data_IF_214046198170
#
_entry.id   IF_214046198170
#
_cell.length_a   1.000
_cell.length_b   1.000
_cell.length_c   1.000
_cell.angle_alpha   90.00
_cell.angle_beta   90.00
_cell.angle_gamma   90.00
#
_symmetry.space_group_name_H-M   'P 1'
#
loop_
_entity.id
_entity.type
_entity.pdbx_description
1 polymer ?
#
# COMPACT_ATOMS: atom_id res chain seq x y z
N UNK A 1 9.23 17.14 -2.28
CA UNK A 1 10.14 15.48 -2.17
C UNK A 1 8.41 15.09 -2.07
N UNK A 2 7.80 14.33 -2.66
CA UNK A 2 6.64 13.90 -2.89
C UNK A 2 7.02 12.34 -2.29
N UNK A 3 6.70 11.73 -0.99
CA UNK A 3 6.91 10.78 -0.84
C UNK A 3 5.84 10.09 -1.46
N UNK A 4 5.65 8.56 -2.45
CA UNK A 4 4.85 7.95 -2.53
C UNK A 4 4.18 7.66 -1.54
N UNK A 5 2.87 7.77 -1.52
CA UNK A 5 1.77 7.21 -0.67
C UNK A 5 1.12 6.31 -1.55
N UNK A 6 2.26 5.74 -2.57
CA UNK A 6 2.18 4.64 -3.68
C UNK A 6 2.85 3.73 -3.61
N UNK A 7 2.05 2.36 -3.38
CA UNK A 7 3.11 0.91 -2.95
C UNK A 7 2.67 0.37 -4.78
N UNK A 8 3.83 0.15 -4.90
CA UNK A 8 3.71 -0.61 -5.81
C UNK A 8 4.19 -2.04 -5.98
N UNK A 9 3.73 -3.55 -5.69
CA UNK A 9 4.51 -4.65 -6.15
C UNK A 9 4.40 -5.04 -6.78
N UNK A 10 5.90 -5.16 -7.39
CA UNK A 10 5.88 -6.34 -8.64
C UNK A 10 5.88 -7.78 -8.06
N UNK A 11 5.21 -8.47 -8.36
CA UNK A 11 5.27 -10.20 -7.89
C UNK A 11 5.12 -11.12 -9.31
N UNK A 12 5.77 -12.08 -9.22
CA UNK A 12 6.34 -13.19 -10.29
C UNK A 12 5.68 -14.23 -9.73
N UNK A 13 5.53 -15.37 -10.33
CA UNK A 13 5.09 -16.66 -9.86
C UNK A 13 5.73 -17.87 -10.82
N UNK A 14 6.79 -18.73 -10.56
CA UNK A 14 7.82 -19.61 -11.73
C UNK A 14 7.08 -20.80 -11.69
N UNK A 15 7.15 -21.74 -12.07
CA UNK A 15 7.61 -23.12 -11.89
C UNK A 15 8.70 -23.54 -11.14
N UNK A 16 8.40 -24.99 -10.30
CA UNK A 16 9.54 -25.58 -9.34
C UNK A 16 10.55 -25.51 -10.61
N UNK A 17 12.11 -24.64 -10.85
CA UNK A 17 12.87 -25.10 -10.62
C UNK A 17 13.90 -26.05 -10.11
N UNK A 18 15.53 -25.76 -10.60
CA UNK A 18 16.53 -26.50 -9.51
C UNK A 18 17.23 -25.89 -8.95
N UNK A 19 17.39 -24.72 -9.31
CA UNK A 19 17.52 -23.45 -8.24
C UNK A 19 17.03 -23.45 -6.71
N UNK A 20 18.50 -23.70 -5.98
CA UNK A 20 17.88 -23.63 -4.62
C UNK A 20 18.24 -22.51 -3.44
N UNK A 21 18.87 -21.87 -4.37
CA UNK A 21 19.03 -20.41 -3.43
C UNK A 21 18.94 -19.18 -5.51
N UNK A 22 19.09 -17.74 -4.46
CA UNK A 22 18.89 -16.97 -5.46
C UNK A 22 17.77 -16.56 -6.60
N UNK A 23 18.23 -16.50 -8.00
CA UNK A 23 16.76 -16.56 -8.85
C UNK A 23 16.32 -17.75 -9.07
N UNK A 24 15.10 -17.95 -9.67
CA UNK A 24 14.60 -19.29 -10.28
C UNK A 24 15.07 -19.33 -11.38
N UNK A 25 15.03 -20.72 -11.86
CA UNK A 25 15.23 -20.93 -12.89
C UNK A 25 14.10 -22.06 -13.65
N UNK A 26 12.63 -22.08 -12.76
CA UNK A 26 11.74 -22.26 -13.23
C UNK A 26 10.90 -21.50 -14.65
N UNK A 27 10.30 -22.10 -15.79
CA UNK A 27 9.65 -21.22 -15.93
C UNK A 27 8.38 -19.94 -15.77
N UNK A 28 8.33 -18.85 -15.98
CA UNK A 28 7.41 -17.76 -15.79
C UNK A 28 6.20 -18.36 -16.34
N UNK A 29 5.55 -18.07 -14.85
CA UNK A 29 3.51 -18.74 -14.77
C UNK A 29 2.76 -17.42 -14.69
N UNK A 30 3.46 -16.66 -13.83
CA UNK A 30 2.43 -14.98 -13.48
C UNK A 30 3.54 -13.77 -13.22
N UNK A 31 3.15 -12.97 -13.68
CA UNK A 31 4.18 -11.79 -13.83
C UNK A 31 2.77 -10.90 -13.71
N UNK A 32 2.77 -9.98 -12.22
CA UNK A 32 1.91 -8.89 -11.68
C UNK A 32 2.46 -7.43 -10.99
N UNK A 33 1.40 -6.66 -11.06
CA UNK A 33 1.62 -5.58 -10.77
C UNK A 33 0.39 -5.42 -10.11
N UNK A 34 0.67 -4.89 -8.65
CA UNK A 34 -0.41 -4.16 -7.98
C UNK A 34 0.35 -2.71 -7.61
N UNK A 35 -0.78 -1.91 -7.94
CA UNK A 35 -0.52 -0.19 -6.97
C UNK A 35 -1.99 -0.18 -6.04
N UNK A 36 -1.12 0.63 -4.99
CA UNK A 36 -1.99 1.25 -3.94
C UNK A 36 -1.76 2.66 -3.68
N UNK A 37 -2.32 3.48 -4.11
CA UNK A 37 -2.55 4.60 -3.61
C UNK A 37 -3.53 5.57 -2.95
N UNK A 38 -2.98 6.17 -1.95
CA UNK A 38 -3.69 6.65 -0.68
C UNK A 38 -3.70 8.15 -1.39
N UNK A 39 -4.39 9.29 -1.48
CA UNK A 39 -4.18 10.70 -1.42
C UNK A 39 -5.60 11.25 -0.51
N UNK A 40 -5.03 12.38 0.90
CA UNK A 40 -6.10 12.53 1.58
C UNK A 40 -7.11 13.40 0.98
N UNK A 41 -8.51 13.69 1.38
CA UNK A 41 -9.18 14.50 0.73
C UNK A 41 -9.44 15.40 1.93
N UNK A 42 -9.80 14.87 2.92
CA UNK A 42 -10.15 16.18 3.85
C UNK A 42 -9.72 15.57 5.28
N UNK A 43 -9.93 16.27 6.50
CA UNK A 43 -9.23 15.90 7.70
C UNK A 43 -9.63 14.16 8.01
N UNK A 44 -10.87 14.06 7.55
CA UNK A 44 -11.41 12.69 8.29
C UNK A 44 -11.40 11.74 7.11
N UNK A 45 -11.10 11.72 5.50
CA UNK A 45 -11.38 11.25 4.66
C UNK A 45 -10.20 10.77 3.63
N UNK A 46 -10.01 10.01 2.92
CA UNK A 46 -9.32 9.91 1.71
C UNK A 46 -9.76 9.25 0.27
N UNK A 47 -8.91 9.44 -0.85
CA UNK A 47 -9.10 8.75 -1.64
C UNK A 47 -7.88 7.78 -1.92
N UNK A 48 -8.89 6.19 -2.22
CA UNK A 48 -8.36 5.38 -2.30
C UNK A 48 -8.11 4.06 -3.84
N UNK A 49 -7.04 4.52 -4.45
CA UNK A 49 -6.79 4.04 -6.06
C UNK A 49 -5.99 2.56 -5.53
N UNK A 50 -7.02 1.51 -5.94
CA UNK A 50 -5.79 0.25 -6.32
C UNK A 50 -6.48 -0.64 -7.81
N UNK A 51 -5.34 -1.15 -7.84
CA UNK A 51 -5.43 -1.79 -9.09
C UNK A 51 -4.42 -3.32 -8.97
N UNK A 52 -4.72 -3.88 -9.84
CA UNK A 52 -4.00 -5.45 -9.49
C UNK A 52 -4.16 -6.50 -11.00
N UNK A 53 -3.21 -6.45 -11.66
CA UNK A 53 -2.96 -6.82 -13.02
C UNK A 53 -1.82 -7.64 -13.45
N UNK A 54 -2.13 -8.21 -14.98
CA UNK A 54 -1.04 -9.05 -15.07
C UNK A 54 -0.06 -8.62 -16.33
N UNK A 55 0.87 -9.26 -16.60
CA UNK A 55 1.55 -8.51 -17.70
C UNK A 55 1.20 -9.19 -19.06
N UNK A 56 1.47 -8.38 -20.04
CA UNK A 56 0.85 -9.47 -21.41
C UNK A 56 1.19 -10.67 -21.83
N UNK A 57 2.27 -10.82 -21.47
CA UNK A 57 3.08 -11.92 -21.65
C UNK A 57 2.14 -13.05 -20.68
N UNK A 58 2.03 -12.80 -19.87
CA UNK A 58 1.11 -14.14 -18.64
C UNK A 58 -0.23 -13.62 -19.15
N UNK A 59 -0.46 -12.65 -19.26
CA UNK A 59 -2.26 -12.76 -19.33
C UNK A 59 -3.34 -14.13 -20.00
N UNK A 60 -4.11 -14.37 -19.46
CA UNK A 60 -4.92 -15.82 -19.84
C UNK A 60 -6.38 -15.38 -19.79
N UNK A 61 -7.69 -15.68 -20.90
CA UNK A 61 -8.82 -16.00 -20.30
C UNK A 61 -9.30 -15.88 -18.92
N UNK A 62 -9.92 -14.82 -18.73
CA UNK A 62 -10.09 -14.58 -17.64
C UNK A 62 -9.58 -14.48 -16.56
N UNK A 63 -7.99 -14.06 -16.25
CA UNK A 63 -7.45 -13.73 -15.24
C UNK A 63 -6.69 -12.37 -14.67
N UNK A 64 -7.37 -11.84 -15.71
CA UNK A 64 -7.19 -10.63 -15.35
C UNK A 64 -9.16 -10.15 -14.69
N UNK A 65 -10.05 -10.56 -14.92
CA UNK A 65 -11.12 -10.41 -13.78
C UNK A 65 -11.01 -10.84 -12.93
N UNK A 66 -10.58 -12.58 -12.41
CA UNK A 66 -10.49 -12.82 -11.34
C UNK A 66 -9.12 -11.98 -10.31
N UNK A 67 -8.28 -11.65 -10.65
CA UNK A 67 -7.42 -10.60 -10.20
C UNK A 67 -8.11 -9.74 -10.04
N UNK A 68 -9.19 -8.75 -10.72
CA UNK A 68 -9.74 -7.51 -10.03
C UNK A 68 -10.76 -7.96 -9.43
N UNK A 69 -11.06 -8.96 -9.38
CA UNK A 69 -12.58 -9.63 -8.35
C UNK A 69 -11.62 -9.95 -6.95
N UNK A 70 -10.25 -10.64 -6.77
CA UNK A 70 -9.69 -11.03 -5.42
C UNK A 70 -9.25 -9.69 -4.67
N UNK A 71 -8.80 -8.08 -5.59
CA UNK A 71 -8.09 -7.16 -5.65
C UNK A 71 -9.27 -6.30 -4.68
N UNK A 72 -10.35 -6.44 -5.37
CA UNK A 72 -11.74 -5.88 -4.74
C UNK A 72 -11.89 -6.24 -3.40
N UNK A 73 -12.32 -7.70 -3.13
CA UNK A 73 -12.79 -8.31 -2.23
C UNK A 73 -11.42 -7.34 -0.83
N UNK A 74 -10.30 -7.81 -0.85
CA UNK A 74 -8.97 -7.63 -0.15
C UNK A 74 -9.43 -6.15 0.01
N UNK A 75 -9.57 -5.20 -0.61
CA UNK A 75 -9.88 -3.15 -0.63
C UNK A 75 -11.00 -3.42 0.32
N UNK A 76 -11.91 -4.18 0.22
CA UNK A 76 -13.29 -4.03 0.95
C UNK A 76 -13.04 -4.68 2.42
N UNK A 77 -11.77 -5.61 2.38
CA UNK A 77 -11.74 -6.05 3.44
C UNK A 77 -11.30 -5.02 5.03
N UNK A 78 -9.90 -4.72 4.36
CA UNK A 78 -9.02 -3.35 4.57
C UNK A 78 -9.65 -2.11 4.80
N UNK A 79 -10.88 -1.70 4.05
CA UNK A 79 -11.82 -0.66 4.40
C UNK A 79 -12.73 -0.27 5.60
N UNK A 80 -12.88 -1.77 5.61
CA UNK A 80 -13.63 -1.91 6.91
C UNK A 80 -12.78 -1.85 8.87
N UNK A 81 -11.84 -2.44 7.87
CA UNK A 81 -10.85 -2.68 9.26
C UNK A 81 -10.40 -0.96 9.42
N UNK A 82 -9.87 -0.42 8.70
CA UNK A 82 -9.30 0.53 8.65
C UNK A 82 -10.35 2.34 9.30
N UNK A 83 -11.94 1.88 8.44
CA UNK A 83 -12.83 2.43 9.18
C UNK A 83 -13.25 2.42 10.56
N UNK A 84 -13.46 0.81 10.57
CA UNK A 84 -13.70 0.64 12.33
C UNK A 84 -12.25 1.26 13.35
N UNK A 85 -11.05 1.13 13.30
CA UNK A 85 -10.31 1.77 13.40
C UNK A 85 -10.29 3.04 14.12
N UNK A 86 -11.15 4.13 12.80
CA UNK A 86 -10.83 5.23 12.85
C UNK A 86 -11.68 5.61 13.85
N UNK A 87 -12.50 4.87 13.72
CA UNK A 87 -13.98 4.97 14.71
C UNK A 87 -13.82 4.93 15.97
N UNK A 88 -12.89 4.14 16.72
CA UNK A 88 -12.13 3.60 17.69
C UNK A 88 -11.52 4.88 18.14
N UNK A 89 -10.71 5.21 17.20
CA UNK A 89 -9.33 6.11 17.86
C UNK A 89 -10.34 7.78 18.16
N UNK A 90 -11.56 7.95 17.45
CA UNK A 90 -12.44 9.08 17.88
C UNK A 90 -13.41 9.19 18.71
N UNK A 91 -13.56 7.78 19.36
CA UNK A 91 -14.04 7.38 20.63
C UNK A 91 -13.25 8.21 21.52
N UNK A 92 -11.95 7.43 21.22
CA UNK A 92 -10.99 7.05 22.78
C UNK A 92 -9.59 8.18 22.60
N UNK A 93 -9.59 8.86 22.35
CA UNK A 93 -8.21 10.12 21.74
C UNK A 93 -7.51 9.98 22.44
N UNK A 94 -7.77 9.21 23.60
CA UNK A 94 -6.20 9.62 24.36
C UNK A 94 -5.61 8.12 24.74
N UNK A 95 -6.31 6.91 24.11
CA UNK A 95 -5.80 6.06 23.83
C UNK A 95 -4.34 5.70 23.43
N UNK A 96 -3.50 5.21 24.28
CA UNK A 96 -1.97 4.71 23.73
C UNK A 96 -2.28 4.11 22.23
N UNK A 97 -1.64 3.98 21.30
CA UNK A 97 -0.78 3.34 20.24
C UNK A 97 0.30 2.40 21.09
N UNK A 98 0.26 1.12 20.54
CA UNK A 98 0.89 0.23 21.25
C UNK A 98 1.60 -0.74 19.61
N UNK A 99 2.82 -0.60 19.19
CA UNK A 99 3.61 -1.11 18.53
C UNK A 99 3.53 -2.72 18.77
N UNK A 100 3.41 -3.42 17.67
CA UNK A 100 3.98 -4.60 17.59
C UNK A 100 5.17 -5.06 16.70
N UNK A 101 5.95 -6.04 16.72
CA UNK A 101 7.01 -6.44 15.31
C UNK A 101 6.61 -6.27 14.35
N UNK A 102 4.97 -6.50 14.12
CA UNK A 102 5.57 -6.30 12.41
C UNK A 102 4.90 -4.50 12.25
N UNK A 103 5.02 -4.24 12.97
CA UNK A 103 4.91 -2.32 12.69
C UNK A 103 6.21 -1.94 12.44
N UNK A 104 7.44 -2.60 12.70
CA UNK A 104 8.40 -2.01 12.45
C UNK A 104 8.94 -1.31 10.72
N UNK A 105 8.05 -1.93 9.48
CA UNK A 105 7.51 -0.84 8.62
C UNK A 105 6.68 -0.19 8.47
N UNK A 106 5.69 0.07 8.97
CA UNK A 106 4.52 1.33 8.64
C UNK A 106 5.36 2.27 9.52
N UNK A 107 5.95 2.09 10.82
CA UNK A 107 6.58 2.92 11.91
C UNK A 107 7.48 3.89 10.94
N UNK A 108 8.28 3.28 10.13
CA UNK A 108 9.03 4.12 9.71
C UNK A 108 8.55 4.79 8.29
N UNK A 109 7.62 4.23 7.54
CA UNK A 109 6.93 5.59 6.78
C UNK A 109 6.69 6.87 7.67
N UNK A 110 5.73 6.14 8.92
CA UNK A 110 5.09 7.20 9.37
C UNK A 110 6.10 8.46 10.21
N UNK A 111 7.11 8.08 10.58
CA UNK A 111 8.55 9.25 11.28
C UNK A 111 9.10 9.42 9.67
N UNK A 112 9.25 8.96 8.27
CA UNK A 112 9.03 9.81 6.67
C UNK A 112 8.16 10.65 6.73
N UNK A 113 6.93 10.65 6.90
CA UNK A 113 6.02 11.42 6.95
C UNK A 113 6.02 12.60 7.93
N UNK A 114 6.26 12.32 9.10
CA UNK A 114 5.94 13.57 9.95
C UNK A 114 7.29 14.47 9.94
N UNK A 115 8.81 14.21 9.14
CA UNK A 115 9.68 14.77 8.54
C UNK A 115 9.33 15.53 7.78
N UNK A 116 8.53 15.11 6.95
CA UNK A 116 8.10 15.85 5.97
C UNK A 116 6.96 17.01 6.06
N UNK A 117 6.09 16.44 6.65
CA UNK A 117 5.04 17.66 7.54
C UNK A 117 5.51 18.75 8.26
N UNK A 118 6.55 18.50 8.86
CA UNK A 118 7.67 19.43 9.13
C UNK A 118 8.18 20.17 8.84
N UNK A 119 9.32 19.95 7.90
CA UNK A 119 9.59 20.89 6.67
C UNK A 119 8.84 21.48 5.71
N UNK A 120 7.43 21.01 5.45
CA UNK A 120 6.81 22.05 4.68
C UNK A 120 6.14 22.95 5.28
N UNK A 121 5.42 22.58 7.23
CA UNK A 121 5.05 23.41 7.89
C UNK A 121 6.38 24.68 8.11
N UNK A 122 7.70 24.59 7.99
CA UNK A 122 8.77 25.87 8.15
C UNK A 122 8.88 25.75 6.89
N UNK A 123 9.03 25.88 5.44
CA UNK A 123 8.86 26.01 4.38
C UNK A 123 7.97 27.77 4.06
N UNK A 124 6.47 27.53 4.74
CA UNK A 124 5.66 28.13 4.80
C UNK A 124 5.72 29.69 5.64
N UNK A 125 6.39 29.38 6.26
CA UNK A 125 6.46 30.25 7.75
C UNK A 125 8.08 31.23 7.16
N UNK A 126 8.50 31.20 6.12
CA UNK A 126 9.98 31.93 5.56
C UNK A 126 9.00 32.28 4.31
N UNK A 127 7.96 32.36 3.57
CA UNK A 127 7.53 33.59 2.23
C UNK A 127 6.26 34.33 3.45
N UNK A 128 7.32 35.25 3.82
CA UNK A 128 5.99 36.52 3.96
C UNK A 128 5.04 36.92 2.84
N UNK A 129 3.86 37.10 3.56
CA UNK A 129 2.61 37.33 3.26
C UNK A 129 2.28 38.99 2.41
#
# INVERSE_FOLDING_TARGET
MSVPCNFILHFSVHEVGSATEGPTNGRLVLDTFSSQAVTPRDAHSCDYYYSWGCSRATDMPGLTDLMHEANNDAFLEDKAMLEGQYQRMRERPDAPSVDIVHDAGPGKLLWVLDRLLKAEAQAIEIVPA
#
